data_IF_035779797083
#
_entry.id   IF_035779797083
#
_cell.length_a   1.000
_cell.length_b   1.000
_cell.length_c   1.000
_cell.angle_alpha   90.00
_cell.angle_beta   90.00
_cell.angle_gamma   90.00
#
_symmetry.space_group_name_H-M   'P 1'
#
loop_
_entity.id
_entity.type
_entity.pdbx_description
1 polymer ?
#
# COMPACT_ATOMS: atom_id res chain seq x y z
N UNK A 1 -36.59 8.03 -2.27
CA UNK A 1 -34.33 7.79 -2.02
C UNK A 1 -34.23 6.46 -3.13
N UNK A 2 -33.95 7.16 -4.50
CA UNK A 2 -33.43 6.81 -5.68
C UNK A 2 -31.45 6.48 -5.29
N UNK A 3 -31.32 5.18 -5.08
CA UNK A 3 -30.05 4.60 -4.97
C UNK A 3 -29.44 4.89 -6.22
N UNK A 4 -28.30 5.75 -6.36
CA UNK A 4 -27.50 5.95 -7.40
C UNK A 4 -26.54 5.13 -7.42
N UNK A 5 -26.45 4.07 -8.60
CA UNK A 5 -25.73 3.24 -8.55
C UNK A 5 -24.48 3.77 -9.19
N UNK A 6 -23.28 3.50 -8.19
CA UNK A 6 -21.83 4.18 -8.97
C UNK A 6 -22.08 3.22 -10.45
N UNK A 7 -21.04 3.89 -10.86
CA UNK A 7 -20.94 2.95 -12.31
C UNK A 7 -19.62 2.00 -12.30
N UNK A 8 -20.06 0.35 -12.62
CA UNK A 8 -19.31 -0.34 -12.76
C UNK A 8 -17.90 -0.19 -12.95
N UNK A 9 -16.74 -0.38 -12.25
CA UNK A 9 -15.40 -0.25 -13.04
C UNK A 9 -15.04 -1.20 -13.92
N UNK A 10 -14.58 -0.54 -14.73
CA UNK A 10 -14.50 -1.49 -16.18
C UNK A 10 -13.11 -0.97 -16.39
N UNK A 11 -12.40 -2.07 -16.16
CA UNK A 11 -10.83 -2.09 -16.44
C UNK A 11 -10.50 -1.82 -17.84
N UNK A 12 -10.53 -0.56 -18.27
CA UNK A 12 -9.66 -0.27 -19.25
C UNK A 12 -8.44 0.94 -19.20
N UNK A 13 -7.50 -0.32 -18.59
CA UNK A 13 -6.26 0.35 -17.67
C UNK A 13 -5.16 1.01 -19.09
N UNK A 14 -5.51 0.98 -20.16
CA UNK A 14 -4.61 1.54 -21.62
C UNK A 14 -4.39 2.95 -21.76
N UNK A 15 -5.51 3.69 -21.59
CA UNK A 15 -5.68 4.55 -22.34
C UNK A 15 -6.30 6.25 -21.83
N UNK A 16 -6.20 6.54 -20.27
CA UNK A 16 -6.29 7.78 -19.42
C UNK A 16 -4.93 8.33 -19.17
N UNK A 17 -4.01 9.07 -20.13
CA UNK A 17 -3.28 10.34 -19.91
C UNK A 17 -1.61 9.74 -20.23
N UNK A 18 -1.70 8.59 -21.29
CA UNK A 18 -0.20 8.28 -21.55
C UNK A 18 0.85 8.25 -20.50
N UNK A 19 0.68 8.02 -19.00
CA UNK A 19 1.44 8.59 -18.05
C UNK A 19 1.30 6.61 -17.67
N UNK A 20 2.41 6.12 -17.65
CA UNK A 20 2.72 4.80 -16.63
C UNK A 20 2.14 4.29 -15.30
N UNK A 21 1.30 3.41 -14.77
CA UNK A 21 1.09 2.56 -14.19
C UNK A 21 2.08 3.34 -12.65
N UNK A 22 3.65 2.40 -13.05
CA UNK A 22 4.89 2.68 -12.25
C UNK A 22 4.90 3.98 -12.08
N UNK A 23 4.90 5.19 -12.90
CA UNK A 23 5.37 6.50 -12.68
C UNK A 23 4.41 6.80 -11.38
N UNK A 24 3.10 6.54 -11.40
CA UNK A 24 1.75 7.31 -10.47
C UNK A 24 2.59 7.35 -9.07
N UNK A 25 2.38 7.90 -8.47
CA UNK A 25 2.49 7.55 -6.81
C UNK A 25 1.36 6.57 -6.26
N UNK A 26 0.35 6.67 -6.83
CA UNK A 26 -0.70 5.77 -6.14
C UNK A 26 -0.94 4.45 -7.32
N UNK A 27 0.01 3.62 -7.05
CA UNK A 27 -0.41 2.44 -8.18
C UNK A 27 -0.04 1.54 -7.73
N UNK A 28 -0.53 0.12 -8.14
CA UNK A 28 -1.46 -0.85 -6.96
C UNK A 28 -1.20 -2.32 -8.20
N UNK A 29 -1.36 -2.96 -7.18
CA UNK A 29 -1.51 -4.51 -8.33
C UNK A 29 -3.00 -5.12 -7.74
N UNK A 30 -3.83 -5.15 -9.06
CA UNK A 30 -4.99 -5.79 -8.96
C UNK A 30 -5.17 -7.11 -9.90
N UNK A 31 -5.28 -8.28 -9.30
CA UNK A 31 -5.54 -9.37 -10.04
C UNK A 31 -4.25 -9.81 -11.05
N UNK A 32 -3.20 -9.65 -10.40
CA UNK A 32 -1.77 -9.87 -11.36
C UNK A 32 -1.19 -8.86 -11.88
N UNK A 33 -2.29 -8.12 -12.45
CA UNK A 33 -1.59 -6.98 -12.57
C UNK A 33 -1.24 -5.48 -12.38
N UNK A 34 -0.36 -4.83 -12.91
CA UNK A 34 -0.05 -3.18 -12.61
C UNK A 34 -1.43 -2.14 -13.13
N UNK A 35 -1.96 -1.51 -11.99
CA UNK A 35 -3.16 -0.48 -12.11
C UNK A 35 -2.97 0.70 -11.52
N UNK A 36 -3.70 1.63 -11.95
CA UNK A 36 -3.44 2.72 -11.17
C UNK A 36 -4.71 2.54 -10.33
N UNK A 37 -4.73 2.81 -8.66
CA UNK A 37 -5.06 2.62 -7.85
C UNK A 37 -6.81 3.53 -7.67
N UNK A 38 -6.81 4.57 -8.32
CA UNK A 38 -7.52 5.97 -8.88
C UNK A 38 -7.24 6.19 -10.36
N UNK A 39 -8.47 5.86 -10.99
CA UNK A 39 -8.62 6.04 -12.68
C UNK A 39 -9.02 7.60 -12.78
N UNK A 40 -7.80 8.49 -12.56
CA UNK A 40 -7.74 9.64 -13.13
C UNK A 40 -6.64 9.82 -13.41
N UNK A 41 -6.29 10.92 -14.31
CA UNK A 41 -5.40 11.53 -14.85
C UNK A 41 -5.23 12.68 -13.54
N UNK A 42 -3.53 12.28 -13.21
CA UNK A 42 -2.91 13.45 -12.11
C UNK A 42 -2.65 15.22 -12.72
N UNK A 43 -3.34 15.74 -12.30
CA UNK A 43 -2.86 17.21 -12.33
C UNK A 43 -1.99 17.77 -12.35
N UNK A 44 -1.19 17.06 -11.29
CA UNK A 44 0.29 17.19 -11.17
C UNK A 44 1.77 15.94 -11.10
N UNK A 45 2.33 15.91 -11.44
CA UNK A 45 3.37 14.46 -11.21
C UNK A 45 4.54 14.52 -11.38
N UNK A 46 5.53 14.47 -10.26
CA UNK A 46 7.19 14.09 -10.36
C UNK A 46 7.35 13.34 -11.43
N UNK A 47 6.83 12.19 -11.77
CA UNK A 47 7.38 11.03 -11.82
C UNK A 47 8.15 9.87 -10.85
N UNK A 48 8.94 8.75 -11.30
CA UNK A 48 9.18 8.12 -10.41
C UNK A 48 11.08 8.73 -10.51
N UNK A 49 11.48 8.93 -11.56
CA UNK A 49 12.76 9.72 -11.92
C UNK A 49 13.41 10.63 -11.24
N UNK A 50 12.72 12.16 -10.93
CA UNK A 50 12.70 13.32 -10.10
C UNK A 50 13.16 13.04 -8.41
N UNK A 51 12.62 11.82 -7.70
CA UNK A 51 13.34 11.58 -6.31
C UNK A 51 13.50 10.39 -6.29
N UNK A 52 15.00 9.94 -5.75
CA UNK A 52 14.82 9.03 -5.74
C UNK A 52 14.11 8.35 -4.51
N UNK A 53 13.24 6.79 -4.74
CA UNK A 53 12.23 6.68 -4.34
C UNK A 53 11.19 7.05 -3.34
N UNK A 54 10.94 7.75 -4.10
CA UNK A 54 9.37 8.78 -3.75
C UNK A 54 9.07 9.44 -5.53
N UNK A 55 7.57 9.14 -5.29
CA UNK A 55 6.44 9.80 -5.74
C UNK A 55 5.73 10.60 -5.40
N UNK A 56 5.44 11.81 -6.21
CA UNK A 56 3.80 12.77 -5.90
C UNK A 56 3.31 12.79 -7.12
N UNK A 57 1.96 13.22 -6.40
CA UNK A 57 0.60 13.33 -7.96
C UNK A 57 -0.31 14.32 -6.95
N UNK A 58 -0.97 14.81 -7.91
CA UNK A 58 -2.24 15.72 -7.12
C UNK A 58 -3.04 15.32 -8.50
N UNK A 59 -4.13 14.64 -7.21
CA UNK A 59 -5.65 14.38 -7.74
C UNK A 59 -6.66 15.33 -7.81
N UNK A 60 -7.84 15.16 -8.70
CA UNK A 60 -8.82 15.98 -8.87
C UNK A 60 -9.76 14.77 -8.91
N UNK A 61 -10.51 14.35 -8.15
CA UNK A 61 -10.78 12.96 -8.47
C UNK A 61 -12.61 13.73 -8.20
N UNK A 62 -13.45 12.88 -8.96
CA UNK A 62 -15.02 12.51 -8.69
C UNK A 62 -14.87 12.00 -7.87
N UNK A 63 -16.78 11.57 -6.55
CA UNK A 63 -16.88 10.62 -6.36
C UNK A 63 -16.56 9.04 -6.76
N UNK A 64 -15.83 8.89 -5.96
CA UNK A 64 -15.29 7.00 -6.86
C UNK A 64 -14.96 5.93 -5.94
N UNK A 65 -14.44 4.96 -6.02
CA UNK A 65 -14.07 4.03 -5.73
C UNK A 65 -12.61 3.58 -6.18
N UNK A 66 -11.85 2.90 -5.10
CA UNK A 66 -11.07 1.71 -5.89
C UNK A 66 -11.51 0.37 -6.17
N UNK A 67 -10.79 -0.67 -7.03
CA UNK A 67 -10.84 -1.55 -7.58
C UNK A 67 -10.92 -2.86 -6.29
N UNK A 68 -11.85 -3.45 -6.37
CA UNK A 68 -11.60 -5.13 -5.45
C UNK A 68 -10.17 -5.22 -5.73
N UNK A 69 -10.11 -6.07 -4.67
CA UNK A 69 -8.88 -7.01 -4.50
C UNK A 69 -7.37 -6.03 -4.75
N UNK A 70 -7.09 -4.52 -4.44
CA UNK A 70 -6.43 -4.12 -5.23
C UNK A 70 -5.19 -3.58 -3.76
N UNK A 71 -3.96 -4.21 -4.06
CA UNK A 71 -2.53 -4.22 -3.03
C UNK A 71 -2.04 -3.01 -3.04
N UNK A 72 -1.57 -2.22 -2.68
CA UNK A 72 -0.74 -0.77 -2.80
C UNK A 72 0.56 -1.32 -2.99
N UNK A 73 1.49 -0.71 -3.68
CA UNK A 73 3.04 -1.13 -4.07
C UNK A 73 3.92 -0.22 -3.26
N UNK A 74 3.28 0.88 -2.69
CA UNK A 74 4.05 2.02 -2.32
C UNK A 74 3.72 2.20 -0.44
N UNK A 75 4.22 2.61 -0.04
CA UNK A 75 3.90 3.43 1.37
C UNK A 75 3.57 4.60 0.77
N UNK A 76 1.82 5.16 1.51
CA UNK A 76 1.39 6.65 0.89
C UNK A 76 1.14 7.43 2.16
N UNK A 77 1.59 8.93 1.80
CA UNK A 77 0.95 9.67 2.25
C UNK A 77 0.27 11.01 1.78
N UNK A 78 -1.13 10.93 1.86
CA UNK A 78 -2.11 11.46 1.58
C UNK A 78 -2.60 13.00 1.97
N UNK A 79 -2.32 14.18 1.61
CA UNK A 79 -2.66 15.17 2.20
C UNK A 79 -4.46 15.91 1.16
N UNK A 80 -5.59 16.02 2.11
CA UNK A 80 -7.00 16.27 1.28
C UNK A 80 -6.82 18.00 1.45
N UNK A 81 -6.66 18.28 0.22
CA UNK A 81 -6.60 20.26 -0.59
C UNK A 81 -7.96 19.90 -0.76
N UNK A 82 -9.18 19.15 -0.46
CA UNK A 82 -10.40 19.32 -1.28
C UNK A 82 -11.14 21.21 -0.41
N UNK A 83 -11.76 21.49 -1.23
CA UNK A 83 -12.41 22.67 -0.31
C UNK A 83 -13.41 22.51 0.59
N UNK A 84 -13.86 21.06 0.38
CA UNK A 84 -15.34 20.90 0.84
C UNK A 84 -15.17 19.60 1.62
N UNK A 85 -15.48 18.98 2.67
CA UNK A 85 -15.38 17.66 3.46
C UNK A 85 -16.31 17.43 2.58
N UNK A 86 -15.88 15.64 2.76
CA UNK A 86 -16.12 14.54 2.18
C UNK A 86 -16.63 12.58 3.26
N UNK A 87 -17.01 12.32 2.81
CA UNK A 87 -17.08 10.98 3.92
C UNK A 87 -16.28 10.01 3.11
N UNK A 88 -14.98 9.14 4.01
CA UNK A 88 -14.66 8.20 3.40
C UNK A 88 -14.68 7.04 3.88
N UNK A 89 -14.73 5.82 3.27
CA UNK A 89 -15.49 4.51 3.25
C UNK A 89 -14.33 3.94 3.25
N UNK A 90 -14.47 2.83 3.85
CA UNK A 90 -13.81 1.26 4.14
C UNK A 90 -13.98 0.11 5.00
N UNK A 91 -13.47 -0.92 4.54
CA UNK A 91 -13.92 -2.11 5.34
C UNK A 91 -12.60 -2.35 6.45
N UNK A 92 -13.01 -2.41 7.12
CA UNK A 92 -12.40 -2.77 8.87
C UNK A 92 -12.92 -4.76 9.46
N UNK A 93 -12.15 -5.62 9.42
CA UNK A 93 -12.72 -6.74 9.92
C UNK A 93 -13.98 -6.88 9.08
N UNK A 94 -14.20 -6.74 8.18
CA UNK A 94 -15.61 -7.00 7.46
C UNK A 94 -17.02 -6.24 7.69
N UNK A 95 -16.57 -5.13 7.94
CA UNK A 95 -17.55 -3.81 8.58
C UNK A 95 -17.39 -2.85 8.01
N UNK A 96 -18.32 -1.96 7.23
CA UNK A 96 -17.87 -0.59 6.53
C UNK A 96 -17.44 0.21 7.72
N UNK A 97 -16.58 1.24 7.85
CA UNK A 97 -16.34 2.04 8.26
C UNK A 97 -16.07 3.64 7.70
N UNK A 98 -17.06 4.14 8.04
CA UNK A 98 -16.74 5.73 7.91
C UNK A 98 -16.51 6.77 8.56
N UNK A 99 -15.69 7.90 8.03
CA UNK A 99 -14.91 8.99 8.53
C UNK A 99 -15.37 10.29 7.47
N UNK A 100 -15.57 11.47 8.36
CA UNK A 100 -16.16 12.52 7.49
C UNK A 100 -14.57 13.29 7.85
N UNK A 101 -13.49 13.53 6.78
CA UNK A 101 -12.52 13.98 6.39
C UNK A 101 -12.82 15.69 5.51
N UNK A 102 -11.71 16.05 6.56
CA UNK A 102 -11.98 17.55 5.98
C UNK A 102 -10.91 18.32 5.60
N UNK A 103 -10.77 19.19 4.78
CA UNK A 103 -9.81 20.18 4.46
C UNK A 103 -7.98 19.95 5.55
N UNK A 104 -7.11 19.92 4.84
CA UNK A 104 -6.32 19.67 5.67
C UNK A 104 -5.61 18.20 6.63
N UNK A 105 -6.60 17.14 6.35
CA UNK A 105 -6.61 15.80 7.24
C UNK A 105 -5.63 15.22 6.17
N UNK A 106 -5.10 14.13 6.72
CA UNK A 106 -4.45 13.29 6.15
C UNK A 106 -5.03 11.73 6.21
N UNK A 107 -4.54 10.86 5.34
CA UNK A 107 -4.86 9.61 5.20
C UNK A 107 -3.44 9.16 4.83
N UNK A 108 -2.73 8.06 6.17
CA UNK A 108 -1.50 7.08 5.80
C UNK A 108 -1.74 5.56 6.10
N UNK A 109 -0.88 5.61 4.34
CA UNK A 109 -1.13 3.90 4.81
C UNK A 109 0.11 3.20 4.45
N UNK A 110 0.46 2.07 4.97
CA UNK A 110 1.48 1.02 4.63
C UNK A 110 0.91 0.49 3.15
N UNK A 111 1.77 -0.25 2.66
CA UNK A 111 1.78 -1.12 1.64
C UNK A 111 1.31 -2.37 1.54
N UNK A 112 -0.31 -2.19 1.28
CA UNK A 112 -1.16 -3.03 1.97
C UNK A 112 -2.49 -3.18 0.83
N UNK A 113 -3.31 -4.15 1.10
CA UNK A 113 -4.55 -4.05 0.49
C UNK A 113 -5.34 -3.15 0.73
N UNK A 114 -5.70 -2.52 -0.19
CA UNK A 114 -6.96 -1.55 -0.22
C UNK A 114 -8.15 -2.16 0.20
N UNK A 115 -9.21 -2.16 1.03
CA UNK A 115 -9.83 -2.63 1.41
C UNK A 115 -11.30 -1.95 1.10
N UNK A 116 -11.31 -1.80 -0.48
CA UNK A 116 -12.82 -1.09 -0.65
C UNK A 116 -13.42 0.28 -0.32
N UNK A 117 -12.08 1.06 -0.44
CA UNK A 117 -11.98 2.69 -0.66
C UNK A 117 -13.31 3.37 -1.23
N UNK A 118 -14.04 4.10 -0.64
CA UNK A 118 -15.18 4.73 -1.47
C UNK A 118 -15.25 6.14 -0.71
N UNK A 119 -15.10 7.31 -1.82
CA UNK A 119 -15.33 8.23 -1.07
C UNK A 119 -16.22 9.11 -2.34
N UNK A 120 -17.77 10.22 -1.01
CA UNK A 120 -18.55 10.13 -1.55
C UNK A 120 -18.74 11.63 -2.45
N UNK A 121 -17.86 12.15 -3.07
CA UNK A 121 -17.39 13.64 -3.20
C UNK A 121 -16.72 13.66 -3.87
N UNK A 122 -16.68 15.01 -4.47
CA UNK A 122 -15.32 15.19 -5.27
C UNK A 122 -14.13 15.64 -4.68
N UNK A 123 -13.13 14.81 -4.79
CA UNK A 123 -11.65 15.50 -3.87
C UNK A 123 -10.46 15.50 -4.48
N UNK A 124 -9.85 16.68 -3.85
CA UNK A 124 -8.48 16.71 -4.49
C UNK A 124 -7.72 16.47 -3.47
N UNK A 125 -6.56 15.74 -3.56
CA UNK A 125 -5.54 14.82 -2.82
C UNK A 125 -4.06 15.44 -3.04
N UNK A 126 -3.33 15.62 -2.33
CA UNK A 126 -2.02 15.64 -2.69
C UNK A 126 -1.26 14.04 -2.43
N UNK A 127 -0.36 13.46 -3.00
CA UNK A 127 -0.28 12.18 -2.41
C UNK A 127 1.28 11.99 -2.60
N UNK A 128 1.96 11.66 -1.71
CA UNK A 128 3.20 11.19 -1.93
C UNK A 128 2.93 9.45 -1.77
N UNK A 129 3.83 8.77 -2.54
CA UNK A 129 3.94 7.08 -3.03
C UNK A 129 5.52 7.13 -2.29
N UNK A 130 5.71 6.63 -1.19
CA UNK A 130 7.31 6.19 -1.17
C UNK A 130 7.72 4.53 -1.16
N UNK A 131 8.44 4.16 -1.79
CA UNK A 131 9.09 2.60 -1.92
C UNK A 131 9.45 2.26 -1.50
N UNK A 132 8.69 0.80 -0.94
CA UNK A 132 9.33 0.42 0.09
C UNK A 132 11.09 0.16 1.01
N UNK A 133 11.57 -0.01 0.37
CA UNK A 133 13.75 -0.09 0.14
C UNK A 133 13.97 1.38 0.94
N UNK A 134 12.89 2.69 0.09
CA UNK A 134 13.48 3.53 1.09
C UNK A 134 12.90 4.04 2.35
N UNK A 135 12.02 3.30 2.20
CA UNK A 135 11.25 3.80 4.23
C UNK A 135 11.64 2.76 4.86
N UNK A 136 12.26 0.97 4.70
CA UNK A 136 13.08 0.81 4.94
C UNK A 136 14.60 1.12 5.40
N UNK A 137 15.25 2.13 4.38
CA UNK A 137 16.54 2.76 4.81
C UNK A 137 16.00 3.73 6.21
N UNK A 138 15.04 4.80 5.62
CA UNK A 138 14.56 5.53 6.93
C UNK A 138 14.54 5.06 8.03
N UNK A 139 13.70 3.83 7.93
CA UNK A 139 13.14 3.37 9.34
C UNK A 139 14.58 2.55 10.42
N UNK A 140 15.79 2.16 9.45
CA UNK A 140 16.72 1.64 9.78
C UNK A 140 17.67 2.81 10.50
N UNK A 141 17.68 3.82 10.00
CA UNK A 141 18.40 5.12 10.46
C UNK A 141 17.49 5.70 11.79
N UNK A 142 16.69 5.63 11.80
CA UNK A 142 15.66 6.42 12.91
C UNK A 142 15.53 5.53 13.93
N UNK A 143 15.13 4.53 13.59
CA UNK A 143 15.06 3.20 15.03
C UNK A 143 15.79 1.49 14.36
N UNK A 144 16.87 1.57 15.07
CA UNK A 144 17.74 0.32 14.50
C UNK A 144 17.27 -0.87 14.80
N UNK A 145 16.40 -1.47 15.95
CA UNK A 145 16.00 -2.02 16.99
C UNK A 145 14.68 -2.76 16.46
N UNK A 146 14.15 -2.09 15.42
CA UNK A 146 12.88 -2.23 15.34
C UNK A 146 12.32 -2.47 13.99
N UNK A 147 11.45 -3.85 13.82
CA UNK A 147 10.82 -3.64 12.35
C UNK A 147 9.72 -2.21 12.61
N UNK A 148 9.35 -1.62 11.48
CA UNK A 148 8.34 -0.38 11.62
C UNK A 148 7.33 -0.79 10.67
N UNK A 149 5.81 -0.24 10.35
CA UNK A 149 4.88 -0.32 9.69
C UNK A 149 4.29 1.18 10.79
N UNK A 150 3.81 1.70 9.22
CA UNK A 150 3.04 2.66 9.24
C UNK A 150 1.96 2.38 9.74
N UNK A 151 1.18 3.21 10.72
CA UNK A 151 -0.64 2.49 11.01
C UNK A 151 -1.42 3.36 10.15
N UNK A 152 -2.42 2.60 10.02
CA UNK A 152 -3.00 3.14 8.47
C UNK A 152 -3.74 4.87 9.94
N UNK A 153 -3.93 5.07 8.64
CA UNK A 153 -4.88 6.53 9.93
C UNK A 153 -5.26 6.96 8.55
N UNK A 154 -6.84 7.80 9.01
CA UNK A 154 -7.95 7.73 7.91
C UNK A 154 -8.41 9.02 8.50
N UNK A 155 -7.88 10.34 7.99
CA UNK A 155 -8.19 11.83 8.12
C UNK A 155 -7.82 12.11 9.78
N UNK A 156 -6.34 12.20 9.75
CA UNK A 156 -5.79 13.12 10.76
C UNK A 156 -5.09 14.36 10.92
N UNK A 157 -5.49 15.03 11.65
CA UNK A 157 -5.33 16.24 11.60
C UNK A 157 -3.37 16.94 12.24
N UNK A 158 -2.36 17.18 10.97
CA UNK A 158 -1.03 17.07 11.24
C UNK A 158 -0.57 18.74 10.45
N UNK A 159 -0.48 19.82 10.99
CA UNK A 159 0.03 20.67 10.74
C UNK A 159 1.08 21.03 10.14
N UNK A 160 2.11 20.03 10.73
CA UNK A 160 3.57 20.23 10.01
C UNK A 160 3.80 19.20 9.07
N UNK A 161 2.48 18.12 8.88
CA UNK A 161 2.49 17.49 7.59
C UNK A 161 1.97 18.32 6.36
N UNK A 162 0.85 18.66 6.76
CA UNK A 162 0.08 19.64 5.71
C UNK A 162 0.97 20.87 5.01
N UNK A 163 2.26 21.69 6.16
CA UNK A 163 2.70 22.34 5.81
C UNK A 163 4.39 21.66 4.75
N UNK A 164 4.71 20.51 5.27
CA UNK A 164 5.47 19.95 4.32
C UNK A 164 5.32 19.22 3.11
N UNK A 165 3.98 18.94 3.07
CA UNK A 165 3.23 18.41 1.38
C UNK A 165 2.86 19.48 0.86
N UNK A 166 2.10 20.86 1.40
CA UNK A 166 2.07 21.92 0.29
C UNK A 166 3.11 22.41 -0.24
N UNK A 167 4.55 22.42 0.56
CA UNK A 167 5.86 22.93 -0.08
C UNK A 167 6.52 22.24 -1.41
N UNK A 168 6.05 20.93 -0.89
CA UNK A 168 6.74 19.78 -1.99
C UNK A 168 5.81 20.18 -2.64
N UNK A 169 4.53 19.94 -2.67
CA UNK A 169 3.56 20.47 -4.12
C UNK A 169 3.99 21.42 -5.01
N UNK A 170 4.17 22.80 -4.17
CA UNK A 170 4.49 24.37 -4.67
C UNK A 170 5.97 23.83 -5.65
N UNK A 171 6.72 23.27 -4.94
CA UNK A 171 7.86 22.99 -5.19
C UNK A 171 7.78 22.25 -7.00
N UNK A 172 6.90 21.16 -7.19
CA UNK A 172 6.66 20.05 -7.71
C UNK A 172 5.72 21.89 -9.07
N UNK A 173 5.18 22.10 -8.70
CA UNK A 173 4.05 22.88 -9.64
C UNK A 173 5.12 23.95 -10.62
N UNK A 174 6.13 24.38 -9.99
CA UNK A 174 6.96 25.70 -10.51
C UNK A 174 8.41 24.60 -11.09
N UNK A 175 7.98 23.45 -11.44
CA UNK A 175 9.10 22.51 -11.76
C UNK A 175 10.44 22.42 -11.00
N UNK A 176 10.59 22.32 -9.87
CA UNK A 176 11.60 22.80 -8.88
C UNK A 176 12.51 23.18 -9.52
N UNK A 177 12.60 24.20 -8.91
CA UNK A 177 13.59 25.66 -9.97
C UNK A 177 15.31 25.35 -9.52
N UNK A 178 15.40 24.73 -7.96
CA UNK A 178 16.75 24.10 -7.34
C UNK A 178 17.22 23.11 -7.84
N UNK A 179 16.37 22.16 -9.06
CA UNK A 179 16.52 21.25 -9.14
C UNK A 179 16.02 19.72 -7.68
N UNK A 180 16.09 18.60 -7.97
CA UNK A 180 15.70 17.76 -6.84
C UNK A 180 15.79 17.72 -5.55
N UNK A 181 17.31 18.49 -5.21
CA UNK A 181 17.78 18.50 -3.75
C UNK A 181 16.62 19.48 -2.53
N UNK A 182 15.78 19.84 -3.18
CA UNK A 182 14.68 20.49 -2.03
C UNK A 182 13.15 19.96 -2.51
N UNK A 183 13.27 19.16 -3.46
CA UNK A 183 11.92 17.86 -3.33
C UNK A 183 12.99 16.67 -2.71
N UNK A 184 13.59 16.07 -2.69
CA UNK A 184 14.09 14.77 -2.30
C UNK A 184 14.42 15.09 -0.71
N UNK A 185 14.88 16.29 -0.11
CA UNK A 185 14.97 16.84 1.17
C UNK A 185 13.90 16.71 1.97
N UNK A 186 12.53 17.54 1.28
CA UNK A 186 11.33 17.49 1.82
C UNK A 186 10.56 15.70 1.75
N UNK A 187 10.86 15.02 0.51
CA UNK A 187 10.54 13.60 0.87
C UNK A 187 10.97 13.06 1.79
N UNK A 188 12.26 13.00 2.12
CA UNK A 188 12.92 12.76 3.54
C UNK A 188 12.48 12.96 4.50
N UNK A 189 12.13 14.34 4.87
CA UNK A 189 11.51 14.77 5.91
C UNK A 189 9.59 14.34 6.64
N UNK A 190 9.07 14.18 5.21
CA UNK A 190 7.79 13.98 5.32
C UNK A 190 7.85 12.22 6.20
N UNK A 191 8.53 11.25 5.16
CA UNK A 191 8.96 9.93 5.53
C UNK A 191 9.20 9.66 6.98
N UNK A 192 10.25 10.46 7.17
CA UNK A 192 10.57 11.22 8.86
C UNK A 192 9.65 11.15 9.56
N UNK A 193 9.25 12.02 9.83
CA UNK A 193 8.01 12.53 10.24
C UNK A 193 6.88 11.53 10.43
N UNK A 194 6.09 11.29 9.25
CA UNK A 194 5.60 9.39 9.18
C UNK A 194 6.12 8.79 10.17
N UNK A 195 7.04 8.68 9.62
CA UNK A 195 7.74 6.73 10.60
C UNK A 195 7.62 7.76 12.10
N UNK A 196 7.90 9.02 12.51
CA UNK A 196 8.19 9.11 13.92
C UNK A 196 6.74 9.29 14.66
N UNK A 197 6.17 9.72 13.88
CA UNK A 197 4.41 10.11 14.25
C UNK A 197 3.64 8.77 14.54
N UNK A 198 3.40 8.00 12.99
CA UNK A 198 2.74 7.18 12.70
C UNK A 198 2.93 5.55 13.05
N UNK A 199 4.02 5.35 12.85
CA UNK A 199 4.78 4.02 12.93
C UNK A 199 4.39 3.46 14.70
N UNK A 200 3.81 2.46 14.08
CA UNK A 200 3.91 0.95 15.68
C UNK A 200 5.43 0.34 15.46
N UNK A 201 6.20 0.92 16.44
CA UNK A 201 7.46 -0.03 16.37
C UNK A 201 6.66 -1.60 17.05
N UNK A 202 6.99 -2.41 16.56
CA UNK A 202 6.83 -3.84 17.34
C UNK A 202 7.88 -4.20 18.33
N UNK A 203 7.94 -3.50 19.42
CA UNK A 203 8.45 -3.79 20.37
C UNK A 203 8.61 -5.30 20.81
N UNK A 204 8.89 -5.91 20.54
CA UNK A 204 9.30 -7.64 20.37
C UNK A 204 10.18 -8.28 19.99
N UNK A 205 11.47 -8.46 20.74
CA UNK A 205 12.64 -9.38 20.64
C UNK A 205 12.04 -10.12 19.64
N UNK A 206 12.50 -10.03 18.10
CA UNK A 206 12.70 -10.83 17.06
C UNK A 206 14.16 -10.36 16.67
N UNK A 207 15.59 -11.29 17.09
CA UNK A 207 16.24 -11.12 16.58
C UNK A 207 16.59 -11.45 15.07
N UNK A 208 15.54 -11.76 14.69
CA UNK A 208 16.22 -12.14 13.13
C UNK A 208 16.20 -11.04 12.15
N UNK A 209 17.28 -10.30 11.87
CA UNK A 209 17.08 -9.67 10.43
C UNK A 209 16.83 -10.24 9.27
N UNK A 210 15.57 -9.82 8.87
CA UNK A 210 14.82 -9.87 7.53
C UNK A 210 14.25 -11.06 7.08
N UNK A 211 14.32 -12.16 8.37
CA UNK A 211 13.34 -13.17 8.46
C UNK A 211 12.14 -13.39 9.26
N UNK A 212 11.23 -14.29 8.94
CA UNK A 212 10.24 -14.50 9.54
C UNK A 212 10.70 -14.95 10.67
N UNK A 213 9.94 -14.74 11.76
CA UNK A 213 10.01 -15.10 13.13
C UNK A 213 9.95 -17.02 13.34
N UNK A 214 10.72 -17.74 13.30
CA UNK A 214 10.40 -19.24 13.67
C UNK A 214 9.13 -19.43 13.72
N UNK A 215 8.50 -19.09 14.30
CA UNK A 215 7.08 -19.34 15.06
C UNK A 215 6.13 -18.53 14.14
N UNK A 216 5.86 -17.58 13.44
CA UNK A 216 5.31 -17.36 12.37
C UNK A 216 5.57 -18.09 11.16
N UNK A 217 6.96 -18.24 10.90
CA UNK A 217 6.85 -19.04 9.65
C UNK A 217 5.79 -20.29 9.79
N UNK A 218 6.58 -21.02 10.90
CA UNK A 218 5.72 -22.71 10.70
C UNK A 218 4.35 -22.29 11.26
N UNK A 219 3.74 -21.40 11.62
CA UNK A 219 2.12 -20.77 11.69
C UNK A 219 1.60 -20.74 9.94
N UNK A 220 2.15 -19.92 9.16
CA UNK A 220 2.21 -20.21 7.69
C UNK A 220 2.55 -21.16 6.91
N UNK A 221 3.16 -22.00 7.36
CA UNK A 221 3.31 -23.41 6.52
C UNK A 221 2.20 -24.25 7.47
N UNK A 222 1.89 -24.99 8.63
CA UNK A 222 1.13 -25.46 9.04
C UNK A 222 -0.37 -25.11 8.24
N UNK A 223 -0.81 -23.59 8.27
CA UNK A 223 -1.76 -23.44 7.83
C UNK A 223 -2.32 -23.63 5.87
N UNK A 224 -0.76 -23.74 5.26
CA UNK A 224 -0.53 -23.94 3.88
C UNK A 224 -1.10 -25.32 4.19
N UNK A 225 -0.62 -26.27 4.95
CA UNK A 225 -0.73 -27.74 4.89
C UNK A 225 -1.84 -28.15 5.14
N UNK A 226 -2.35 -27.71 5.60
CA UNK A 226 -3.84 -27.57 6.42
C UNK A 226 -5.10 -27.87 5.21
N UNK A 227 -4.80 -26.34 4.50
CA UNK A 227 -5.66 -25.77 3.57
C UNK A 227 -5.27 -25.98 2.01
N UNK A 228 -4.13 -27.12 1.65
CA UNK A 228 -4.36 -27.22 0.47
C UNK A 228 -5.10 -27.57 -0.90
N UNK A 229 -6.13 -27.87 -0.51
CA UNK A 229 -7.05 -28.05 -1.14
C UNK A 229 -8.48 -26.72 -1.54
N UNK A 230 -8.14 -25.80 -0.85
CA UNK A 230 -8.77 -24.39 -0.54
C UNK A 230 -7.53 -23.45 -1.29
N UNK A 231 -8.69 -22.87 -1.68
CA UNK A 231 -7.68 -21.28 -2.33
C UNK A 231 -7.17 -20.65 -1.44
N UNK A 232 -5.85 -19.85 -1.16
CA UNK A 232 -4.79 -19.44 -0.32
C UNK A 232 -4.42 -18.34 -1.01
N UNK A 233 -4.98 -17.07 -0.78
CA UNK A 233 -4.73 -15.63 -0.98
C UNK A 233 -3.51 -15.35 0.27
N UNK A 234 -2.13 -14.49 -0.90
CA UNK A 234 -0.96 -14.09 0.10
C UNK A 234 -1.54 -13.05 1.24
N UNK A 235 -2.82 -12.51 1.00
CA UNK A 235 -3.55 -11.86 1.63
C UNK A 235 -4.28 -12.93 3.10
N UNK A 236 -4.48 -13.32 3.01
CA UNK A 236 -4.62 -14.27 3.99
C UNK A 236 -3.73 -15.05 5.02
N UNK A 237 -2.83 -15.84 4.43
CA UNK A 237 -1.29 -15.89 5.21
C UNK A 237 -0.83 -14.90 5.96
N UNK A 238 -0.47 -13.43 5.22
CA UNK A 238 -0.33 -12.14 5.69
C UNK A 238 -0.64 -11.80 7.16
N UNK A 239 -2.16 -11.66 7.10
CA UNK A 239 -2.98 -11.58 8.12
C UNK A 239 -2.72 -12.60 9.17
N UNK A 240 -2.33 -14.26 9.31
CA UNK A 240 -2.38 -15.07 9.74
C UNK A 240 -1.09 -14.90 10.41
N UNK A 241 -0.19 -14.40 9.82
CA UNK A 241 1.51 -13.95 10.63
C UNK A 241 1.57 -12.44 10.82
N UNK A 242 0.66 -11.69 10.94
CA UNK A 242 -0.07 -10.51 11.55
C UNK A 242 1.40 -9.41 11.04
N UNK A 243 1.71 -9.53 9.41
CA UNK A 243 2.58 -9.13 8.67
C UNK A 243 2.03 -8.45 7.14
N UNK A 244 2.54 -7.76 6.66
CA UNK A 244 2.10 -7.58 5.11
C UNK A 244 2.28 -7.91 3.82
N UNK A 245 1.62 -8.40 3.06
CA UNK A 245 1.75 -9.59 1.97
C UNK A 245 2.85 -9.28 0.91
N UNK A 246 3.50 -8.08 1.18
CA UNK A 246 4.84 -7.58 0.75
C UNK A 246 6.02 -8.02 1.50
N UNK A 247 5.74 -7.94 2.77
CA UNK A 247 7.00 -8.57 4.01
C UNK A 247 7.27 -10.15 4.18
N UNK A 248 5.62 -10.75 3.76
CA UNK A 248 5.42 -12.06 3.72
C UNK A 248 6.23 -12.79 2.00
N UNK A 249 6.00 -12.03 1.15
CA UNK A 249 6.70 -12.70 -0.04
C UNK A 249 8.00 -12.44 0.26
N UNK A 250 8.91 -11.00 0.30
CA UNK A 250 10.02 -11.04 0.66
C UNK A 250 10.39 -12.15 1.71
N UNK A 251 10.39 -11.98 3.07
CA UNK A 251 10.84 -12.94 3.64
C UNK A 251 10.44 -14.53 3.90
N UNK A 252 9.81 -14.91 3.24
CA UNK A 252 8.96 -16.15 2.68
C UNK A 252 10.41 -16.61 1.62
N UNK A 253 10.36 -15.51 0.77
CA UNK A 253 11.13 -16.56 -0.21
C UNK A 253 12.78 -16.09 0.09
N UNK A 254 13.32 -15.15 0.89
CA UNK A 254 14.48 -15.40 1.42
C UNK A 254 15.10 -16.41 2.21
N UNK A 255 13.65 -16.96 3.14
CA UNK A 255 14.06 -18.24 3.90
C UNK A 255 14.02 -19.64 3.41
N UNK A 256 12.85 -19.60 2.38
CA UNK A 256 12.32 -20.89 1.93
C UNK A 256 13.11 -21.09 0.31
N UNK A 257 13.76 -20.23 -0.12
CA UNK A 257 14.42 -19.64 -1.35
C UNK A 257 13.78 -20.35 -2.60
N UNK A 258 12.02 -19.78 -2.38
CA UNK A 258 11.07 -19.67 -3.30
C UNK A 258 10.11 -18.86 -2.80
N UNK A 259 8.92 -18.22 -3.93
CA UNK A 259 7.50 -17.87 -3.61
C UNK A 259 7.06 -18.56 -2.96
N UNK A 260 6.16 -17.66 -2.23
CA UNK A 260 4.64 -18.58 -0.94
C UNK A 260 3.83 -19.20 -2.30
N UNK A 261 3.54 -18.77 -3.33
CA UNK A 261 3.13 -19.53 -4.75
C UNK A 261 3.30 -20.88 -5.26
N UNK A 262 5.11 -20.69 -6.00
CA UNK A 262 5.70 -22.02 -5.81
C UNK A 262 5.31 -22.92 -4.83
N UNK A 263 5.54 -22.64 -3.52
CA UNK A 263 5.60 -23.13 -2.43
C UNK A 263 4.25 -24.48 -2.38
N UNK A 264 2.84 -23.17 -2.86
CA UNK A 264 1.32 -24.27 -2.58
C UNK A 264 1.64 -24.69 -3.99
N UNK A 265 2.19 -24.69 -4.78
CA UNK A 265 2.04 -25.39 -5.83
C UNK A 265 2.65 -26.87 -5.62
N UNK A 266 4.02 -26.77 -5.15
CA UNK A 266 4.60 -27.84 -4.83
C UNK A 266 4.43 -28.85 -4.20
N UNK A 267 3.72 -28.41 -2.72
CA UNK A 267 3.02 -29.21 -1.56
C UNK A 267 1.48 -29.86 -2.46
N UNK A 268 0.76 -29.16 -3.24
CA UNK A 268 -0.33 -29.70 -4.02
C UNK A 268 -0.16 -30.99 -4.81
N UNK A 269 1.60 -30.42 -5.78
CA UNK A 269 1.93 -31.44 -6.16
C UNK A 269 2.30 -32.79 -5.83
N UNK A 270 3.09 -32.80 -4.44
CA UNK A 270 3.38 -33.95 -3.27
C UNK A 270 2.38 -34.63 -3.32
N UNK A 271 1.20 -33.69 -2.62
CA UNK A 271 0.11 -34.38 -1.89
C UNK A 271 -0.85 -35.42 -2.91
N UNK A 272 -0.91 -35.01 -4.27
CA UNK A 272 -1.36 -35.47 -5.31
C UNK A 272 -0.72 -36.84 -5.57
N UNK A 273 0.30 -36.80 -5.56
CA UNK A 273 1.51 -37.95 -5.92
C UNK A 273 1.07 -38.60 -5.05
N UNK A 274 1.07 -38.48 -3.64
CA UNK A 274 0.67 -39.21 -2.25
C UNK A 274 -0.37 -40.24 -2.45
N UNK A 275 -1.54 -39.42 -3.02
CA UNK A 275 -3.08 -39.82 -3.19
C UNK A 275 -2.93 -40.91 -4.25
N UNK A 276 -2.18 -40.29 -5.80
CA UNK A 276 -2.05 -41.36 -6.74
C UNK A 276 -1.70 -42.61 -5.85
N UNK A 277 -0.12 -42.56 -5.44
CA UNK A 277 0.26 -43.71 -5.13
C UNK A 277 -0.47 -44.49 -3.87
N UNK A 278 -1.48 -44.14 -3.45
CA UNK A 278 -2.21 -44.84 -2.41
C UNK A 278 -3.63 -45.42 -2.64
N UNK A 279 -3.89 -44.83 -3.90
CA UNK A 279 -5.32 -45.49 -4.74
C UNK A 279 -4.49 -46.47 -5.78
N UNK A 280 -3.73 -47.64 -5.43
CA UNK A 280 -3.77 -48.35 -6.50
C UNK A 280 -5.13 -49.66 -6.30
N UNK A 281 -6.09 -48.76 -7.22
CA UNK A 281 -6.66 -50.05 -7.87
C UNK A 281 -6.61 -50.30 -9.17
#
# INVERSE_FOLDING_TARGET
VIAVKAPAYSPNVDRISGVSPSERAIYAVADGELISAVDVAPTLLSGTERWRGFAMEVLDTPASETPPNTCLIRHLVCTIDSPTPFTFHWHENGRERTKLVVPGDHLIRSQQELRGFRWDKAARALILGIEPEMMDRIVRDIAPRGGTMLQEFYGVADDYLHALMQALASDLAHDSPTGPILGESLCTAIAVHATRRYAIYSGARDNSRGALAAGRLRLVLDYIDSRLAHELSLFELSELAGISPYYLTRTFKGQMNRSVHQYVLEQRIERAKRLLTRSNL
#
